data_IF_970955221809
#
_entry.id   IF_970955221809
#
_cell.length_a   1.000
_cell.length_b   1.000
_cell.length_c   1.000
_cell.angle_alpha   90.00
_cell.angle_beta   90.00
_cell.angle_gamma   90.00
#
_symmetry.space_group_name_H-M   'P 1'
#
loop_
_entity.id
_entity.type
_entity.pdbx_description
1 polymer ?
#
# COMPACT_ATOMS: atom_id res chain seq x y z
N UNK A 1 11.18 -7.33 -21.46
CA UNK A 1 12.09 -7.86 -20.37
C UNK A 1 13.41 -6.57 -20.19
N UNK A 2 13.56 -6.90 -18.84
CA UNK A 2 14.86 -6.37 -18.20
C UNK A 2 14.52 -4.73 -17.74
N UNK A 3 13.98 -4.55 -16.67
CA UNK A 3 14.13 -3.54 -15.72
C UNK A 3 13.96 -3.41 -14.50
N UNK A 4 14.94 -4.68 -13.37
CA UNK A 4 14.11 -4.46 -12.49
C UNK A 4 15.60 -5.15 -11.55
N UNK A 5 16.68 -3.78 -11.52
CA UNK A 5 17.78 -3.87 -10.19
C UNK A 5 17.80 -2.77 -9.88
N UNK A 6 17.71 -1.81 -9.82
CA UNK A 6 17.85 -0.28 -8.95
C UNK A 6 18.16 -0.99 -7.10
N UNK A 7 17.16 -2.09 -7.02
CA UNK A 7 16.26 -1.74 -5.67
C UNK A 7 17.71 -2.68 -4.76
N UNK A 8 18.38 -3.74 -5.81
CA UNK A 8 19.29 -4.45 -5.40
C UNK A 8 20.69 -4.30 -5.01
N UNK A 9 20.87 -3.22 -6.00
CA UNK A 9 22.27 -2.51 -6.23
C UNK A 9 22.87 -1.66 -4.73
N UNK A 10 21.40 -0.80 -4.32
CA UNK A 10 21.15 0.08 -3.30
C UNK A 10 21.47 -0.56 -1.94
N UNK A 11 20.56 -2.13 -2.00
CA UNK A 11 20.63 -2.23 -0.43
C UNK A 11 22.35 -3.27 -0.45
N UNK A 12 23.07 -3.43 -1.49
CA UNK A 12 24.72 -3.85 -1.39
C UNK A 12 25.41 -3.41 -1.32
N UNK A 13 25.54 -1.67 -1.61
CA UNK A 13 26.00 -0.37 -1.32
C UNK A 13 26.15 -0.29 0.45
N UNK A 14 24.59 -0.58 0.90
CA UNK A 14 24.52 0.00 2.19
C UNK A 14 25.10 -1.27 2.93
N UNK A 15 25.40 -2.41 2.26
CA UNK A 15 25.66 -3.89 3.80
C UNK A 15 26.83 -3.06 3.74
N UNK A 16 27.53 -3.13 2.13
CA UNK A 16 29.45 -2.81 2.26
C UNK A 16 29.67 -1.69 2.89
N UNK A 17 28.68 -0.42 3.34
CA UNK A 17 29.42 0.65 3.94
C UNK A 17 29.13 -0.19 5.59
N UNK A 18 28.02 -0.54 5.94
CA UNK A 18 28.29 -0.97 6.81
C UNK A 18 29.22 -2.18 7.98
N UNK A 19 29.83 -3.06 6.34
CA UNK A 19 31.16 -3.86 6.85
C UNK A 19 32.43 -2.78 7.32
N UNK A 20 32.70 -2.12 6.10
CA UNK A 20 33.52 -0.56 6.35
C UNK A 20 33.56 -0.37 7.49
N UNK A 21 32.26 -0.30 8.52
CA UNK A 21 32.25 0.98 9.46
C UNK A 21 32.81 -0.24 10.80
N UNK A 22 31.91 -1.35 10.50
CA UNK A 22 32.32 -2.38 11.85
C UNK A 22 33.89 -2.91 11.47
N UNK A 23 34.71 -2.63 10.79
CA UNK A 23 36.01 -2.91 10.60
C UNK A 23 36.73 -2.05 10.96
N UNK A 24 36.38 -0.48 10.56
CA UNK A 24 36.59 0.69 11.43
C UNK A 24 36.87 0.88 12.96
N UNK A 25 35.66 0.54 13.37
CA UNK A 25 35.65 0.20 14.65
C UNK A 25 36.37 -1.04 15.58
N UNK A 26 36.74 -1.93 14.61
CA UNK A 26 37.43 -2.81 15.22
C UNK A 26 38.80 -2.91 15.41
N UNK A 27 39.10 -1.49 14.00
CA UNK A 27 40.45 -1.29 14.15
C UNK A 27 41.08 -0.28 15.26
N UNK A 28 39.76 0.84 15.32
CA UNK A 28 39.93 1.99 16.28
C UNK A 28 40.05 1.04 17.96
N UNK A 29 39.44 0.23 18.16
CA UNK A 29 39.42 -0.53 19.69
C UNK A 29 40.63 -1.21 19.75
N UNK A 30 41.65 -1.70 18.57
CA UNK A 30 43.21 -2.28 18.41
C UNK A 30 43.81 -0.59 19.02
N UNK A 31 43.72 0.20 18.38
CA UNK A 31 44.98 1.13 18.62
C UNK A 31 44.43 2.12 19.45
N UNK A 32 43.21 2.08 20.34
CA UNK A 32 43.25 3.05 21.48
C UNK A 32 42.74 4.33 21.46
N UNK A 33 42.59 4.65 19.90
CA UNK A 33 42.30 6.42 19.71
C UNK A 33 41.68 6.29 20.03
N UNK A 34 41.35 7.86 20.49
CA UNK A 34 40.32 9.02 21.08
C UNK A 34 38.68 7.97 20.79
N UNK A 35 38.24 7.18 22.03
CA UNK A 35 36.89 6.71 21.72
C UNK A 35 35.86 7.61 21.40
N UNK A 36 35.86 9.17 21.81
CA UNK A 36 34.85 10.33 20.96
C UNK A 36 34.85 10.16 19.95
N UNK A 37 35.69 10.58 18.78
CA UNK A 37 35.91 10.57 17.61
C UNK A 37 35.60 9.76 16.74
N UNK A 38 35.68 8.43 17.08
CA UNK A 38 35.41 7.32 16.79
C UNK A 38 33.74 7.12 17.00
N UNK A 39 33.30 7.73 18.06
CA UNK A 39 31.84 7.97 18.40
C UNK A 39 30.63 8.49 17.74
N UNK A 40 31.23 9.80 17.37
CA UNK A 40 31.32 10.83 16.84
C UNK A 40 31.01 10.09 15.22
N UNK A 41 32.17 9.59 14.54
CA UNK A 41 32.16 9.03 13.14
C UNK A 41 30.96 8.17 13.06
N UNK A 42 31.16 6.93 13.86
CA UNK A 42 29.95 6.07 13.45
C UNK A 42 28.53 6.59 13.97
N UNK A 43 28.15 7.49 14.80
CA UNK A 43 26.49 8.32 14.93
C UNK A 43 26.15 8.73 13.62
N UNK A 44 27.39 9.50 13.11
CA UNK A 44 27.05 9.94 11.59
C UNK A 44 26.67 9.08 10.57
N UNK A 45 27.48 7.91 10.72
CA UNK A 45 27.36 6.49 9.61
C UNK A 45 25.81 6.04 9.51
N UNK A 46 25.76 6.25 11.25
CA UNK A 46 24.00 5.20 11.63
C UNK A 46 23.06 6.52 11.11
N UNK A 47 22.89 7.99 11.55
CA UNK A 47 21.88 8.54 10.61
C UNK A 47 22.21 8.91 9.36
N UNK A 48 23.16 8.84 8.54
CA UNK A 48 23.64 8.27 7.21
C UNK A 48 22.32 6.89 6.75
N UNK A 49 22.24 6.56 7.02
CA UNK A 49 22.01 4.75 7.05
C UNK A 49 20.65 5.20 7.42
N UNK A 50 20.49 5.58 8.45
CA UNK A 50 18.73 5.77 9.04
C UNK A 50 17.91 6.42 7.59
N UNK A 51 18.49 7.65 7.04
CA UNK A 51 18.28 8.36 6.18
C UNK A 51 17.99 7.63 4.95
N UNK A 52 18.25 7.14 4.25
CA UNK A 52 18.93 6.39 3.27
C UNK A 52 17.82 4.84 3.74
N UNK A 53 17.13 4.52 4.68
CA UNK A 53 16.12 3.30 5.28
C UNK A 53 14.81 4.11 4.79
N UNK A 54 14.58 5.14 5.59
CA UNK A 54 13.85 5.77 5.05
C UNK A 54 13.41 6.16 4.04
N UNK A 55 14.28 7.04 3.22
CA UNK A 55 14.03 7.16 1.93
C UNK A 55 13.59 5.73 0.67
N UNK A 56 13.92 4.93 1.42
CA UNK A 56 14.02 3.30 0.61
C UNK A 56 12.39 3.10 0.92
N UNK A 57 11.53 3.10 2.23
CA UNK A 57 10.15 2.84 2.89
C UNK A 57 9.57 3.60 2.19
N UNK A 58 9.93 4.98 1.91
CA UNK A 58 8.79 5.95 1.72
C UNK A 58 8.93 5.48 -0.01
N UNK A 59 10.06 5.11 -0.57
CA UNK A 59 9.93 4.46 -2.56
C UNK A 59 9.15 3.33 -2.09
N UNK A 60 9.34 2.51 -1.11
CA UNK A 60 8.55 1.26 -1.17
C UNK A 60 7.06 1.26 -0.67
N UNK A 61 6.54 2.97 -0.19
CA UNK A 61 5.25 3.10 -0.16
C UNK A 61 5.12 3.31 -1.25
N UNK A 62 5.33 4.49 -2.21
CA UNK A 62 4.80 5.28 -3.82
C UNK A 62 4.68 3.56 -4.57
N UNK A 63 6.17 2.89 -4.24
CA UNK A 63 5.68 1.64 -5.59
C UNK A 63 4.68 0.53 -4.73
N UNK A 64 3.86 0.68 -3.91
CA UNK A 64 3.32 -0.64 -3.20
C UNK A 64 1.77 0.69 -3.34
N UNK A 65 1.71 1.64 -3.11
CA UNK A 65 0.28 2.39 -3.97
C UNK A 65 0.17 2.51 -5.04
N UNK A 66 1.47 2.59 -6.06
CA UNK A 66 1.41 2.63 -7.58
C UNK A 66 1.14 1.14 -7.93
N UNK A 67 1.02 -0.10 -7.34
CA UNK A 67 1.05 -1.45 -7.11
C UNK A 67 -1.01 -2.14 -7.46
N UNK A 68 -1.92 -1.00 -6.25
CA UNK A 68 -2.55 -1.35 -5.87
C UNK A 68 -3.72 -1.04 -7.00
N UNK A 69 -3.76 -0.93 -8.16
CA UNK A 69 -4.06 -0.92 -9.30
C UNK A 69 -4.52 -1.29 -10.45
N UNK A 70 -4.23 -2.81 -10.67
CA UNK A 70 -4.29 -3.68 -11.29
C UNK A 70 -5.82 -4.56 -11.50
N UNK A 71 -6.56 -3.58 -11.75
CA UNK A 71 -7.86 -4.87 -11.75
C UNK A 71 -7.93 -5.67 -12.89
N UNK A 72 -8.44 -6.75 -12.42
CA UNK A 72 -7.96 -8.14 -14.08
C UNK A 72 -9.35 -8.55 -13.55
N UNK A 73 -10.17 -8.59 -14.56
CA UNK A 73 -11.63 -8.53 -14.77
C UNK A 73 -11.54 -10.05 -15.09
N UNK A 74 -12.45 -11.36 -14.98
CA UNK A 74 -13.06 -12.08 -15.75
C UNK A 74 -13.91 -11.65 -16.68
N UNK A 75 -13.25 -12.32 -17.89
CA UNK A 75 -13.96 -11.75 -19.02
C UNK A 75 -15.80 -12.92 -19.15
N UNK A 76 -15.56 -13.82 -18.78
CA UNK A 76 -16.38 -14.65 -18.78
C UNK A 76 -17.87 -14.57 -17.70
N UNK A 77 -17.66 -13.59 -16.66
CA UNK A 77 -18.50 -13.42 -15.62
C UNK A 77 -18.61 -11.88 -14.91
N UNK A 78 -17.26 -11.34 -15.33
CA UNK A 78 -17.17 -10.20 -14.66
C UNK A 78 -16.81 -9.81 -13.14
N UNK A 79 -16.32 -11.39 -13.07
CA UNK A 79 -16.12 -10.88 -11.92
C UNK A 79 -14.46 -9.98 -11.26
N UNK A 80 -13.96 -9.11 -10.45
CA UNK A 80 -12.61 -8.61 -10.51
C UNK A 80 -12.28 -9.21 -9.45
N UNK A 81 -10.90 -9.51 -9.61
CA UNK A 81 -9.65 -10.10 -9.04
C UNK A 81 -8.98 -9.07 -8.76
N UNK A 82 -8.09 -9.03 -7.32
CA UNK A 82 -7.44 -8.15 -7.48
C UNK A 82 -5.92 -8.32 -7.81
N UNK A 83 -5.72 -9.72 -7.94
CA UNK A 83 -4.65 -9.72 -8.07
C UNK A 83 -4.48 -11.56 -8.64
N UNK A 84 -3.10 -11.62 -9.19
CA UNK A 84 -3.00 -13.06 -10.42
C UNK A 84 -3.26 -14.67 -9.14
N UNK A 85 -3.73 -14.67 -7.57
CA UNK A 85 -3.63 -15.45 -7.30
C UNK A 85 -4.91 -15.84 -7.12
N UNK A 86 -5.52 -14.70 -6.84
CA UNK A 86 -7.65 -14.72 -6.97
C UNK A 86 -7.80 -15.32 -8.55
N UNK A 87 -6.92 -14.63 -9.45
CA UNK A 87 -7.87 -15.30 -10.65
C UNK A 87 -7.47 -16.60 -11.00
N UNK A 88 -6.73 -17.25 -10.26
CA UNK A 88 -6.30 -18.80 -10.02
C UNK A 88 -7.42 -19.62 -9.09
N UNK A 89 -7.66 -18.65 -7.89
CA UNK A 89 -8.93 -19.12 -7.43
C UNK A 89 -9.93 -19.05 -8.05
N UNK A 90 -10.21 -18.31 -8.73
CA UNK A 90 -11.63 -18.01 -9.94
C UNK A 90 -11.58 -18.92 -10.67
N UNK A 91 -10.64 -19.55 -11.46
CA UNK A 91 -10.64 -20.47 -12.34
C UNK A 91 -10.99 -21.53 -11.80
N UNK A 92 -10.24 -22.05 -10.68
CA UNK A 92 -10.53 -23.63 -10.20
C UNK A 92 -12.24 -23.53 -9.97
N UNK A 93 -12.92 -22.51 -9.20
CA UNK A 93 -13.84 -22.80 -8.48
C UNK A 93 -15.20 -22.38 -9.68
N UNK A 94 -14.89 -21.75 -10.81
CA UNK A 94 -15.63 -21.42 -11.59
C UNK A 94 -15.85 -22.00 -13.05
N UNK A 95 -14.59 -22.26 -13.08
CA UNK A 95 -13.76 -22.82 -14.90
C UNK A 95 -13.97 -21.79 -15.42
N UNK A 96 -13.78 -20.62 -15.27
CA UNK A 96 -13.25 -19.47 -15.70
C UNK A 96 -12.34 -18.75 -16.08
N UNK A 97 -11.28 -19.17 -17.74
CA UNK A 97 -9.95 -18.87 -17.41
C UNK A 97 -9.54 -17.33 -18.51
N UNK A 98 -10.82 -16.87 -19.01
CA UNK A 98 -10.31 -15.60 -19.37
C UNK A 98 -10.28 -14.20 -18.84
N UNK A 99 -9.16 -13.71 -18.84
CA UNK A 99 -9.21 -12.34 -17.81
C UNK A 99 -8.94 -11.13 -18.78
N UNK A 100 -8.95 -10.05 -18.58
CA UNK A 100 -8.37 -8.88 -18.98
C UNK A 100 -7.90 -7.81 -17.90
N UNK A 101 -6.42 -8.05 -18.12
CA UNK A 101 -6.23 -6.43 -17.07
C UNK A 101 -6.10 -5.21 -17.41
N UNK A 102 -7.27 -4.41 -17.03
CA UNK A 102 -7.42 -3.35 -17.10
C UNK A 102 -6.54 -2.54 -16.31
N UNK A 103 -5.66 -1.46 -16.55
CA UNK A 103 -4.96 -0.46 -16.13
C UNK A 103 -6.02 0.23 -15.68
N UNK A 104 -6.01 1.07 -14.54
CA UNK A 104 -6.67 1.45 -14.34
C UNK A 104 -6.32 3.32 -15.12
N UNK A 105 -7.05 3.69 -15.89
CA UNK A 105 -7.32 5.10 -16.21
C UNK A 105 -8.25 5.52 -14.97
N UNK A 106 -7.59 6.30 -14.32
CA UNK A 106 -8.39 7.12 -13.19
C UNK A 106 -9.33 8.18 -13.64
N UNK A 107 -10.76 7.14 -13.79
CA UNK A 107 -11.76 7.80 -14.06
C UNK A 107 -13.16 7.13 -14.04
N UNK A 108 -13.70 6.02 -12.81
CA UNK A 108 -15.13 5.52 -13.15
C UNK A 108 -15.20 5.62 -11.41
N UNK A 109 -16.27 7.10 -11.21
CA UNK A 109 -16.77 7.39 -10.47
C UNK A 109 -17.42 6.02 -9.54
N UNK A 110 -17.20 5.87 -8.09
CA UNK A 110 -17.49 4.76 -7.52
C UNK A 110 -19.35 5.31 -6.94
N UNK A 111 -19.95 5.59 -7.81
CA UNK A 111 -21.68 5.97 -7.53
C UNK A 111 -22.66 4.72 -8.14
N UNK A 112 -22.97 4.04 -7.46
CA UNK A 112 -23.72 3.11 -7.96
C UNK A 112 -25.24 3.16 -8.60
N UNK A 113 -25.34 3.45 -9.46
CA UNK A 113 -25.91 3.90 -10.76
C UNK A 113 -27.37 2.71 -10.51
N UNK A 114 -28.41 3.61 -9.79
CA UNK A 114 -29.52 2.91 -9.41
C UNK A 114 -30.31 2.94 -10.85
N UNK A 115 -31.03 1.69 -11.22
CA UNK A 115 -31.66 1.67 -12.20
C UNK A 115 -33.44 1.31 -12.05
N UNK A 116 -34.21 1.90 -12.69
CA UNK A 116 -35.78 1.52 -12.78
C UNK A 116 -36.35 1.00 -13.94
N UNK A 117 -36.98 -0.11 -13.32
CA UNK A 117 -37.56 -1.23 -14.93
C UNK A 117 -38.64 0.25 -14.71
N UNK A 118 -38.86 0.78 -16.27
CA UNK A 118 -39.75 1.28 -16.97
C UNK A 118 -41.41 0.44 -16.80
N UNK A 119 -41.38 -0.51 -16.82
CA UNK A 119 -42.74 -1.58 -17.36
C UNK A 119 -43.16 -1.93 -15.98
N UNK A 120 -42.44 -1.82 -15.11
CA UNK A 120 -43.26 -2.13 -13.52
C UNK A 120 -42.45 -0.89 -12.73
N UNK A 121 -41.59 -0.13 -12.67
CA UNK A 121 -41.41 0.62 -11.97
C UNK A 121 -40.18 0.20 -10.39
N UNK A 122 -39.95 -0.65 -10.23
CA UNK A 122 -39.07 -1.40 -9.23
C UNK A 122 -37.28 -1.31 -9.97
N UNK A 123 -37.31 -0.57 -8.61
CA UNK A 123 -35.67 0.15 -8.60
C UNK A 123 -34.54 -1.08 -8.20
N UNK A 124 -33.86 -1.48 -9.56
CA UNK A 124 -32.92 -2.40 -8.93
C UNK A 124 -31.68 -1.24 -8.53
N UNK A 125 -30.70 -1.75 -7.50
CA UNK A 125 -29.35 -0.93 -6.19
C UNK A 125 -28.74 -0.86 -7.73
N UNK A 126 -28.10 -2.14 -8.20
CA UNK A 126 -27.39 -1.81 -9.56
C UNK A 126 -27.62 -2.85 -10.72
N UNK A 127 -26.48 -3.22 -11.64
CA UNK A 127 -26.67 -3.88 -12.91
C UNK A 127 -27.33 -5.03 -12.89
N UNK A 128 -26.21 -5.66 -11.63
CA UNK A 128 -26.60 -6.52 -11.50
C UNK A 128 -27.91 -7.38 -11.10
N UNK A 129 -28.35 -6.52 -10.30
CA UNK A 129 -29.76 -6.70 -9.95
C UNK A 129 -30.61 -6.30 -11.00
N UNK A 130 -30.91 -5.75 -11.89
CA UNK A 130 -31.41 -5.51 -13.31
C UNK A 130 -31.29 -6.36 -14.29
N UNK A 131 -30.39 -7.53 -14.03
CA UNK A 131 -30.37 -8.72 -14.99
C UNK A 131 -30.84 -9.54 -14.16
N UNK A 132 -30.63 -9.93 -13.51
CA UNK A 132 -31.86 -10.46 -12.07
C UNK A 132 -32.84 -10.29 -12.58
N UNK A 133 -33.39 -8.94 -12.01
CA UNK A 133 -35.41 -8.53 -12.42
C UNK A 133 -35.48 -8.69 -14.52
N UNK A 134 -34.63 -8.68 -14.58
CA UNK A 134 -34.67 -8.96 -16.39
C UNK A 134 -35.17 -10.45 -16.57
N UNK A 135 -34.58 -11.81 -15.97
CA UNK A 135 -34.63 -13.16 -16.14
C UNK A 135 -35.81 -13.22 -15.52
N UNK A 136 -36.09 -12.33 -14.48
CA UNK A 136 -37.65 -13.41 -13.64
C UNK A 136 -38.85 -13.00 -14.16
N UNK A 137 -38.88 -11.12 -14.64
CA UNK A 137 -39.52 -10.74 -15.52
C UNK A 137 -40.21 -10.41 -16.61
N UNK A 138 -38.64 -10.68 -17.51
CA UNK A 138 -38.96 -10.38 -18.59
C UNK A 138 -39.00 -9.06 -18.94
N UNK A 139 -38.76 -8.01 -18.16
CA UNK A 139 -38.51 -6.50 -18.26
C UNK A 139 -37.21 -6.11 -18.84
N UNK A 140 -36.99 -5.64 -19.97
CA UNK A 140 -35.78 -5.24 -20.54
C UNK A 140 -35.61 -4.17 -20.48
N UNK A 141 -35.80 -3.25 -20.06
CA UNK A 141 -36.26 -1.68 -20.28
C UNK A 141 -35.92 -0.93 -19.12
N UNK A 142 -34.70 -0.30 -19.01
CA UNK A 142 -34.62 0.24 -17.75
C UNK A 142 -34.10 1.89 -17.69
N UNK A 143 -34.53 2.10 -16.87
CA UNK A 143 -33.89 3.97 -16.66
C UNK A 143 -33.26 4.45 -15.79
N UNK A 144 -31.76 4.68 -16.47
CA UNK A 144 -30.62 4.95 -15.37
C UNK A 144 -30.77 6.24 -14.64
N UNK A 145 -30.95 6.47 -13.55
CA UNK A 145 -31.05 7.51 -12.62
C UNK A 145 -29.56 7.60 -12.25
N UNK A 146 -28.94 8.59 -12.97
CA UNK A 146 -27.56 8.77 -12.44
C UNK A 146 -27.60 9.82 -11.16
N UNK A 147 -27.12 8.88 -9.94
CA UNK A 147 -27.22 9.80 -8.84
C UNK A 147 -26.22 11.25 -8.79
N UNK A 148 -26.67 12.14 -9.94
CA UNK A 148 -25.70 13.06 -9.57
C UNK A 148 -26.39 14.18 -9.43
N UNK A 149 -26.40 14.55 -8.11
CA UNK A 149 -26.93 16.06 -7.32
C UNK A 149 -28.26 16.45 -7.47
N UNK A 150 -29.33 16.02 -7.57
CA UNK A 150 -30.70 16.56 -7.09
C UNK A 150 -30.36 16.31 -5.44
N UNK A 151 -31.43 17.75 -4.72
CA UNK A 151 -31.06 17.55 -3.54
C UNK A 151 -30.23 16.75 -2.21
N UNK A 152 -29.66 17.37 -1.73
CA UNK A 152 -29.00 17.87 -0.84
C UNK A 152 -28.90 20.00 -0.52
N UNK A 153 -30.41 19.61 0.23
CA UNK A 153 -30.16 21.55 0.74
C UNK A 153 -30.55 22.64 -0.19
N UNK A 154 -32.24 23.59 -0.07
CA UNK A 154 -32.22 24.23 -1.25
C UNK A 154 -30.82 25.63 -0.88
N UNK A 155 -30.66 26.10 -1.66
CA UNK A 155 -29.69 27.13 -1.52
C UNK A 155 -30.40 28.62 -1.53
N UNK A 156 -31.51 29.34 -0.94
CA UNK A 156 -32.50 30.29 -1.63
C UNK A 156 -31.44 31.38 -2.02
N UNK A 157 -31.29 31.67 -3.27
CA UNK A 157 -30.85 32.64 -3.75
C UNK A 157 -31.89 34.30 -3.63
N UNK A 158 -31.53 35.36 -2.97
CA UNK A 158 -32.29 36.55 -2.86
C UNK A 158 -31.67 37.10 -3.83
N UNK A 159 -32.50 37.66 -4.48
CA UNK A 159 -32.90 38.61 -6.07
C UNK A 159 -32.20 39.83 -4.72
N UNK A 160 -31.07 40.81 -4.88
CA UNK A 160 -30.77 42.07 -4.54
C UNK A 160 -31.04 43.17 -4.88
N UNK A 161 -31.83 43.29 -5.71
CA UNK A 161 -32.60 44.39 -6.44
C UNK A 161 -33.83 44.12 -6.12
N UNK A 162 -35.03 43.26 -5.73
CA UNK A 162 -35.77 42.82 -5.67
C UNK A 162 -36.56 42.27 -4.11
N UNK A 163 -35.83 42.10 -3.85
CA UNK A 163 -35.95 40.80 -2.64
C UNK A 163 -36.14 39.37 -2.72
N UNK A 164 -36.50 38.94 -3.62
CA UNK A 164 -37.65 38.03 -4.17
C UNK A 164 -36.41 36.66 -3.83
N UNK A 165 -37.05 35.93 -3.00
CA UNK A 165 -36.16 34.61 -3.05
C UNK A 165 -36.24 33.10 -3.80
N UNK A 166 -35.10 32.90 -4.51
CA UNK A 166 -35.69 31.84 -5.57
C UNK A 166 -35.03 30.55 -4.66
N UNK A 167 -35.98 29.68 -4.66
CA UNK A 167 -35.24 28.31 -3.70
C UNK A 167 -34.36 27.53 -4.60
N UNK A 168 -34.29 27.49 -5.48
CA UNK A 168 -33.11 27.58 -6.64
C UNK A 168 -32.70 27.76 -8.04
N UNK A 169 -31.51 27.60 -8.47
CA UNK A 169 -30.63 28.38 -9.62
C UNK A 169 -31.16 28.41 -10.98
N UNK A 170 -32.95 27.53 -11.20
CA UNK A 170 -33.35 27.21 -12.08
C UNK A 170 -34.46 28.59 -12.21
N UNK A 171 -35.07 29.18 -11.21
CA UNK A 171 -36.00 29.87 -10.19
C UNK A 171 -35.23 30.98 -10.75
N UNK A 172 -33.96 31.67 -9.82
CA UNK A 172 -32.96 32.41 -10.36
C UNK A 172 -33.20 32.80 -11.46
N UNK A 173 -32.78 31.45 -12.79
CA UNK A 173 -32.60 32.55 -13.93
C UNK A 173 -34.11 32.59 -14.64
N UNK A 174 -35.03 32.27 -14.33
CA UNK A 174 -36.52 32.61 -14.52
C UNK A 174 -36.80 33.62 -14.40
N UNK A 175 -36.35 34.61 -12.79
CA UNK A 175 -36.58 35.67 -12.23
C UNK A 175 -35.59 36.62 -12.97
N UNK A 176 -34.74 36.12 -13.53
CA UNK A 176 -33.61 37.06 -14.17
C UNK A 176 -34.35 37.64 -15.58
N UNK A 177 -34.48 36.56 -16.63
CA UNK A 177 -35.16 36.55 -17.74
C UNK A 177 -36.78 37.28 -17.68
N UNK A 178 -37.42 37.12 -16.33
CA UNK A 178 -39.16 37.92 -16.17
C UNK A 178 -38.65 39.39 -15.97
N UNK A 179 -37.52 39.75 -15.00
CA UNK A 179 -37.74 41.14 -14.19
C UNK A 179 -36.52 41.65 -15.00
N UNK A 180 -35.67 41.29 -15.12
CA UNK A 180 -34.04 41.89 -15.87
C UNK A 180 -33.03 42.09 -14.54
N UNK A 181 -33.65 41.40 -13.64
CA UNK A 181 -32.32 41.52 -12.49
C UNK A 181 -31.88 40.53 -12.28
N UNK A 182 -30.17 40.99 -12.34
CA UNK A 182 -29.28 40.02 -12.34
C UNK A 182 -28.74 40.06 -11.37
N UNK A 183 -28.68 40.41 -10.11
CA UNK A 183 -27.73 40.46 -8.77
C UNK A 183 -28.57 39.64 -7.51
N UNK A 184 -27.73 38.19 -7.58
CA UNK A 184 -28.69 37.54 -6.64
C UNK A 184 -27.17 37.14 -5.12
N UNK A 185 -27.86 37.58 -3.90
CA UNK A 185 -27.04 37.32 -2.87
C UNK A 185 -27.62 35.48 -2.29
N UNK A 186 -26.77 34.92 -2.26
CA UNK A 186 -26.71 33.93 -1.78
C UNK A 186 -26.25 33.83 0.10
N UNK A 187 -27.56 33.34 0.67
CA UNK A 187 -27.27 33.69 1.99
C UNK A 187 -27.32 31.83 2.54
N UNK A 188 -25.83 31.87 2.55
CA UNK A 188 -24.89 31.06 3.41
C UNK A 188 -23.27 30.78 2.89
N UNK A 189 -22.66 31.56 4.09
CA UNK A 189 -21.60 31.00 4.82
C UNK A 189 -20.02 31.22 3.52
N UNK A 190 -20.21 32.24 2.65
CA UNK A 190 -19.27 32.39 1.61
C UNK A 190 -18.47 33.77 3.03
N UNK A 191 -17.46 33.28 3.30
CA UNK A 191 -16.98 34.12 4.39
C UNK A 191 -15.92 35.08 3.11
N UNK A 192 -16.51 36.41 2.98
CA UNK A 192 -15.58 37.01 1.93
C UNK A 192 -14.34 37.94 1.93
N UNK A 193 -13.71 38.00 1.29
CA UNK A 193 -11.96 37.71 1.06
C UNK A 193 -12.11 39.52 0.53
N UNK A 194 -11.65 40.10 1.15
CA UNK A 194 -11.51 42.26 0.84
C UNK A 194 -10.20 42.15 0.15
N UNK A 195 -9.61 42.49 -0.95
CA UNK A 195 -8.56 42.66 -1.63
C UNK A 195 -7.98 44.53 -0.48
N UNK A 196 -6.60 43.95 0.74
CA UNK A 196 -6.56 45.21 0.90
C UNK A 196 -5.73 46.62 0.28
N UNK A 197 -5.35 46.38 -1.01
CA UNK A 197 -4.79 47.40 -1.83
C UNK A 197 -5.64 47.70 -2.67
N UNK A 198 -6.64 47.65 -3.07
CA UNK A 198 -7.78 48.00 -3.51
C UNK A 198 -9.18 47.99 -3.33
N UNK A 199 -9.46 47.44 -2.47
CA UNK A 199 -10.81 47.25 -1.59
C UNK A 199 -12.06 46.01 -2.45
N UNK A 200 -11.57 45.58 -3.41
CA UNK A 200 -11.82 44.40 -3.77
C UNK A 200 -12.95 43.43 -3.37
N UNK A 201 -14.02 43.33 -3.14
CA UNK A 201 -14.74 42.03 -2.12
C UNK A 201 -14.69 41.00 -3.29
N UNK A 202 -14.22 39.74 -2.82
CA UNK A 202 -13.58 38.49 -3.69
C UNK A 202 -14.81 37.76 -2.54
N UNK A 203 -15.86 37.18 -3.77
CA UNK A 203 -16.76 36.26 -2.66
C UNK A 203 -16.25 34.84 -2.54
N UNK A 204 -14.80 34.65 -3.45
CA UNK A 204 -14.38 33.29 -3.62
C UNK A 204 -12.77 33.46 -2.60
N UNK A 205 -12.32 31.88 -2.81
CA UNK A 205 -10.90 32.03 -3.22
C UNK A 205 -10.57 32.34 -4.80
N UNK A 206 -11.00 31.44 -5.63
CA UNK A 206 -11.29 31.61 -6.79
C UNK A 206 -11.07 32.88 -7.59
N UNK A 207 -11.97 33.66 -6.56
CA UNK A 207 -12.18 34.74 -7.56
C UNK A 207 -11.04 36.08 -7.35
N UNK A 208 -10.38 35.79 -6.13
CA UNK A 208 -9.22 36.33 -5.22
C UNK A 208 -8.18 35.73 -6.28
N UNK A 209 -8.19 35.03 -6.85
CA UNK A 209 -7.40 34.24 -7.35
C UNK A 209 -7.09 35.40 -9.17
N UNK A 210 -8.19 35.15 -9.48
CA UNK A 210 -8.57 35.45 -10.94
C UNK A 210 -8.23 37.44 -10.78
N UNK A 211 -8.42 38.29 -9.44
CA UNK A 211 -8.03 39.30 -9.09
C UNK A 211 -6.81 39.54 -8.96
N UNK A 212 -5.67 38.43 -8.42
CA UNK A 212 -4.34 38.44 -8.13
C UNK A 212 -3.67 38.46 -9.50
N UNK A 213 -4.20 37.88 -10.98
CA UNK A 213 -3.86 37.78 -12.09
C UNK A 213 -4.04 38.64 -12.93
N UNK A 214 -5.38 39.19 -12.79
CA UNK A 214 -5.48 40.51 -13.64
C UNK A 214 -5.00 42.11 -13.10
N UNK A 215 -5.01 42.16 -11.39
CA UNK A 215 -4.66 43.30 -10.93
C UNK A 215 -3.14 43.62 -10.23
N UNK A 216 -2.62 42.33 -10.19
CA UNK A 216 -1.34 42.05 -9.59
C UNK A 216 -1.58 41.85 -7.65
N UNK A 217 -2.68 42.50 -7.65
CA UNK A 217 -2.62 42.18 -5.95
C UNK A 217 -2.75 41.09 -5.28
N UNK A 218 -2.04 40.71 -4.29
CA UNK A 218 -2.07 39.59 -3.68
C UNK A 218 -2.39 39.34 -2.21
N UNK A 219 -2.69 40.96 -1.72
CA UNK A 219 -3.15 41.21 -0.01
C UNK A 219 -4.54 40.89 -0.04
N UNK A 220 -5.24 39.59 0.46
CA UNK A 220 -6.59 39.74 1.08
C UNK A 220 -6.77 39.29 2.88
N UNK A 221 -7.68 40.58 3.17
CA UNK A 221 -8.21 40.24 4.69
C UNK A 221 -9.87 40.00 4.07
N UNK A 222 -9.95 38.64 5.78
CA UNK A 222 -11.15 38.34 5.83
C UNK A 222 -12.23 39.19 6.64
N UNK A 223 -13.20 39.57 6.06
CA UNK A 223 -13.65 40.22 7.22
C UNK A 223 -14.51 38.82 7.53
N UNK A 224 -14.03 38.89 8.75
CA UNK A 224 -14.44 37.57 10.02
C UNK A 224 -16.12 38.20 10.44
N UNK A 225 -16.75 37.33 10.07
CA UNK A 225 -18.25 37.78 10.51
C UNK A 225 -17.88 37.40 12.51
N UNK A 226 -18.44 38.46 13.06
CA UNK A 226 -18.58 38.82 14.48
C UNK A 226 -19.03 37.33 15.14
N UNK A 227 -17.88 36.41 15.40
CA UNK A 227 -18.28 35.43 16.35
C UNK A 227 -18.49 36.08 17.74
N UNK A 228 -19.61 35.99 18.24
CA UNK A 228 -20.25 36.89 19.36
C UNK A 228 -19.33 35.82 20.44
N UNK A 229 -19.03 35.36 21.53
CA UNK A 229 -18.47 34.76 22.44
C UNK A 229 -17.37 34.12 21.84
N UNK A 230 -16.19 34.81 22.37
CA UNK A 230 -14.72 33.85 22.83
C UNK A 230 -14.59 34.29 24.01
N UNK A 231 -15.83 34.56 24.94
CA UNK A 231 -15.02 34.31 26.79
C UNK A 231 -14.75 33.29 26.81
N UNK A 232 -13.45 33.34 27.69
CA UNK A 232 -13.04 32.08 28.22
C UNK A 232 -13.39 30.72 28.05
N UNK A 233 -13.02 30.05 26.96
CA UNK A 233 -13.37 28.66 27.51
C UNK A 233 -12.15 28.03 27.96
N UNK A 234 -12.34 27.99 29.05
CA UNK A 234 -11.83 26.70 29.75
C UNK A 234 -11.60 24.91 28.86
N UNK A 235 -10.52 24.56 28.68
CA UNK A 235 -10.79 23.34 27.83
C UNK A 235 -11.33 22.37 28.62
N UNK A 236 -12.63 21.69 28.09
CA UNK A 236 -13.39 20.51 28.28
C UNK A 236 -12.59 19.54 29.44
N UNK A 237 -12.66 19.05 30.81
CA UNK A 237 -12.33 18.22 31.76
C UNK A 237 -11.99 16.83 30.99
N UNK A 238 -10.68 16.37 31.09
CA UNK A 238 -10.80 14.85 30.66
C UNK A 238 -11.01 13.71 31.84
N UNK A 239 -12.38 13.42 31.31
CA UNK A 239 -12.75 12.19 32.27
C UNK A 239 -12.00 10.95 32.07
N UNK A 240 -11.51 10.06 33.09
CA UNK A 240 -11.14 9.25 33.16
C UNK A 240 -12.19 7.66 33.05
N UNK A 241 -12.26 6.78 32.19
CA UNK A 241 -13.45 5.99 31.91
C UNK A 241 -13.76 5.01 32.92
N UNK A 242 -12.74 4.81 33.42
CA UNK A 242 -12.42 3.51 34.17
C UNK A 242 -12.83 3.95 36.01
N UNK A 243 -12.91 5.23 36.23
CA UNK A 243 -13.26 5.49 37.73
C UNK A 243 -14.10 7.00 37.77
N UNK A 244 -13.95 7.53 36.59
CA UNK A 244 -15.08 9.08 36.57
C UNK A 244 -14.24 9.99 37.07
N UNK A 245 -12.84 9.89 37.33
CA UNK A 245 -12.20 11.33 37.62
C UNK A 245 -11.98 12.25 36.60
N UNK A 246 -12.34 13.43 36.83
CA UNK A 246 -11.96 14.75 36.01
C UNK A 246 -10.72 15.24 36.19
N UNK A 247 -9.76 15.19 35.16
CA UNK A 247 -8.42 15.71 35.37
C UNK A 247 -9.24 17.31 34.20
N UNK A 248 -7.79 17.98 35.08
CA UNK A 248 -8.34 19.32 34.28
C UNK A 248 -7.25 19.80 33.25
N UNK A 249 -6.05 18.27 32.72
CA UNK A 249 -5.15 19.03 31.97
C UNK A 249 -4.62 17.49 31.54
N UNK A 250 -3.61 17.53 31.05
CA UNK A 250 -3.41 15.86 30.63
C UNK A 250 -2.09 15.78 31.25
N UNK A 251 -1.26 16.57 31.94
CA UNK A 251 -0.20 15.97 32.85
C UNK A 251 -0.90 15.63 34.38
N UNK A 252 -2.09 15.65 34.69
CA UNK A 252 -2.79 15.39 35.66
C UNK A 252 -3.55 14.41 35.20
N UNK A 253 -3.89 13.75 34.00
CA UNK A 253 -4.12 12.55 33.36
C UNK A 253 -3.61 11.60 33.56
N UNK A 254 -2.02 11.61 33.21
CA UNK A 254 -1.07 11.04 33.85
C UNK A 254 -0.12 10.72 34.97
N UNK A 255 -0.64 11.65 36.08
CA UNK A 255 -0.53 11.25 37.03
C UNK A 255 -1.76 10.04 37.54
N UNK A 256 -2.56 10.86 37.46
CA UNK A 256 -3.44 9.48 37.34
C UNK A 256 -3.40 8.35 36.80
N UNK A 257 -3.22 8.05 35.71
CA UNK A 257 -2.72 6.90 34.69
C UNK A 257 -1.65 6.22 35.77
N UNK A 258 -0.71 6.94 36.37
CA UNK A 258 0.67 6.14 37.17
C UNK A 258 0.09 5.99 38.49
N UNK A 259 -0.62 6.38 39.65
CA UNK A 259 -1.02 6.37 40.52
C UNK A 259 -2.04 5.59 40.45
N UNK A 260 -3.00 4.79 39.35
CA UNK A 260 -3.93 3.91 39.70
C UNK A 260 -3.85 3.23 38.70
N UNK A 261 -2.97 3.33 37.51
CA UNK A 261 -3.01 2.03 36.03
C UNK A 261 -4.21 2.17 35.38
N UNK A 262 -4.71 3.12 35.48
CA UNK A 262 -5.72 3.15 34.71
C UNK A 262 -5.70 3.58 33.29
N UNK A 263 -6.05 2.90 31.96
CA UNK A 263 -5.50 3.42 30.58
C UNK A 263 -6.26 4.25 29.35
N UNK A 264 -7.64 4.80 30.02
CA UNK A 264 -8.48 4.99 29.14
C UNK A 264 -9.18 6.39 29.40
N UNK A 265 -8.39 7.23 28.51
CA UNK A 265 -9.07 8.23 28.71
C UNK A 265 -10.02 9.07 27.48
N UNK A 266 -11.18 9.57 27.58
CA UNK A 266 -11.99 10.16 26.39
C UNK A 266 -11.26 11.88 26.26
N UNK A 267 -10.47 11.56 25.00
CA UNK A 267 -9.61 12.89 24.43
C UNK A 267 -9.05 13.20 23.30
N UNK A 268 -8.35 11.77 23.21
CA UNK A 268 -7.65 11.92 21.75
C UNK A 268 -7.41 10.80 21.57
N UNK A 269 -8.42 10.33 20.28
CA UNK A 269 -8.18 9.12 19.30
C UNK A 269 -7.02 9.00 18.37
N UNK A 270 -5.88 9.52 18.51
CA UNK A 270 -4.73 9.37 17.78
C UNK A 270 -3.59 8.51 17.90
N UNK A 271 -3.18 8.22 19.14
CA UNK A 271 -2.19 7.72 19.28
C UNK A 271 -2.27 5.60 19.97
N UNK A 272 -3.16 5.15 20.07
CA UNK A 272 -3.47 3.89 19.82
C UNK A 272 -3.27 3.07 19.03
N UNK A 273 -4.25 3.89 18.30
CA UNK A 273 -4.12 3.63 16.63
C UNK A 273 -2.83 3.59 15.79
N UNK A 274 -1.81 4.20 16.19
CA UNK A 274 -0.31 4.27 15.28
C UNK A 274 0.18 3.57 16.15
N UNK A 275 0.02 2.73 17.45
CA UNK A 275 0.54 1.54 18.06
C UNK A 275 0.50 0.21 17.98
N UNK A 276 -1.12 0.34 17.19
CA UNK A 276 -1.45 -1.45 16.52
C UNK A 276 -1.06 -0.85 14.83
N UNK A 277 -0.39 -0.27 14.71
CA UNK A 277 -0.50 0.10 12.99
C UNK A 277 1.13 -0.26 13.18
N UNK A 278 2.05 -0.14 13.89
CA UNK A 278 3.79 -0.64 13.97
C UNK A 278 3.99 -1.90 14.47
N UNK A 279 2.89 -2.35 15.63
CA UNK A 279 2.83 -3.87 15.52
C UNK A 279 2.41 -5.21 14.18
N UNK A 280 1.33 -4.21 13.41
CA UNK A 280 1.05 -5.03 12.15
C UNK A 280 1.93 -5.00 11.22
N UNK A 281 2.86 -4.14 11.43
CA UNK A 281 3.96 -3.87 10.09
C UNK A 281 5.18 -4.52 10.46
N UNK A 282 5.61 -5.08 11.96
CA UNK A 282 6.65 -5.89 12.12
C UNK A 282 6.45 -7.22 12.06
N UNK A 283 4.97 -7.70 11.98
CA UNK A 283 4.06 -8.99 11.92
C UNK A 283 4.28 -9.40 10.39
N UNK A 284 4.03 -8.39 9.22
CA UNK A 284 4.45 -8.53 8.04
C UNK A 284 5.81 -8.76 7.70
N UNK A 285 6.58 -8.01 8.17
CA UNK A 285 8.20 -7.98 8.03
C UNK A 285 8.65 -9.34 8.63
N UNK A 286 8.24 -10.06 9.69
CA UNK A 286 8.61 -11.27 9.49
C UNK A 286 7.84 -12.32 9.01
N UNK A 287 6.91 -12.27 8.45
CA UNK A 287 6.05 -13.13 7.26
C UNK A 287 6.57 -13.02 6.22
N UNK A 288 7.42 -12.21 5.85
CA UNK A 288 8.25 -11.61 4.32
C UNK A 288 9.10 -12.22 4.52
N UNK A 289 10.21 -12.32 5.67
CA UNK A 289 11.56 -12.79 5.86
C UNK A 289 11.57 -14.67 5.64
N UNK A 290 10.37 -14.85 6.26
CA UNK A 290 10.11 -16.36 6.08
C UNK A 290 9.49 -17.08 4.79
N UNK A 291 8.61 -16.34 3.82
CA UNK A 291 8.28 -16.62 2.75
C UNK A 291 9.86 -16.13 1.60
N UNK A 292 10.74 -15.40 2.09
CA UNK A 292 11.63 -15.76 1.09
C UNK A 292 12.48 -16.47 1.22
N UNK A 293 12.52 -16.75 3.16
CA UNK A 293 13.47 -18.09 3.18
C UNK A 293 13.13 -18.99 2.59
N UNK A 294 11.57 -19.43 2.14
CA UNK A 294 10.51 -20.42 2.01
C UNK A 294 11.10 -20.40 0.41
N UNK A 295 10.93 -19.30 0.07
CA UNK A 295 11.06 -19.03 -1.47
C UNK A 295 12.66 -19.20 -2.52
N UNK A 296 13.73 -18.96 -1.62
CA UNK A 296 15.01 -18.87 -1.68
C UNK A 296 16.28 -20.10 -1.55
N UNK A 297 15.55 -21.27 -1.16
CA UNK A 297 16.22 -22.67 -0.65
C UNK A 297 16.20 -22.96 -2.38
N UNK A 298 16.82 -23.15 -3.19
CA UNK A 298 16.73 -23.99 -4.94
C UNK A 298 17.32 -25.20 -4.61
N UNK A 299 16.10 -25.86 -4.46
CA UNK A 299 16.06 -27.27 -4.73
C UNK A 299 16.94 -27.84 -6.18
N UNK A 300 17.68 -28.54 -5.58
CA UNK A 300 19.11 -29.22 -6.56
C UNK A 300 18.83 -30.61 -7.41
N UNK A 301 18.74 -30.96 -8.23
CA UNK A 301 18.47 -32.62 -8.59
C UNK A 301 19.55 -32.96 -8.65
N UNK A 302 20.85 -34.19 -8.38
CA UNK A 302 21.22 -34.69 -8.65
C UNK A 302 21.44 -36.43 -9.29
N UNK A 303 21.89 -36.63 -10.49
CA UNK A 303 21.36 -38.01 -10.98
C UNK A 303 22.54 -38.71 -9.92
N UNK A 304 22.69 -39.80 -9.89
CA UNK A 304 23.84 -41.17 -8.88
C UNK A 304 22.49 -42.15 -9.15
N UNK A 305 23.70 -43.23 -8.89
CA UNK A 305 23.27 -44.31 -8.43
C UNK A 305 22.49 -44.95 -7.31
N UNK A 306 21.56 -45.75 -7.15
CA UNK A 306 21.09 -46.08 -5.61
C UNK A 306 22.10 -46.30 -4.49
N UNK A 307 23.23 -46.88 -4.35
CA UNK A 307 24.50 -47.05 -4.19
C UNK A 307 24.93 -45.87 -3.42
N UNK A 308 25.41 -45.13 -4.60
CA UNK A 308 25.77 -43.60 -4.53
C UNK A 308 25.07 -42.67 -3.35
N UNK A 309 23.63 -42.77 -4.19
CA UNK A 309 22.82 -41.85 -3.07
C UNK A 309 22.66 -42.27 -1.52
N UNK A 310 22.79 -43.93 -1.71
CA UNK A 310 22.98 -44.63 -0.29
C UNK A 310 24.34 -43.89 0.43
N UNK A 311 25.58 -43.65 0.11
CA UNK A 311 26.71 -43.33 0.40
C UNK A 311 26.27 -42.24 0.50
N UNK A 312 26.21 -41.11 -0.05
CA UNK A 312 26.14 -39.65 0.37
C UNK A 312 25.29 -39.42 1.53
N UNK A 313 23.90 -40.11 1.84
CA UNK A 313 23.18 -39.83 2.78
C UNK A 313 23.68 -40.02 4.60
N UNK A 314 24.28 -41.26 4.23
CA UNK A 314 24.98 -41.85 5.26
C UNK A 314 26.35 -41.04 5.55
N UNK A 315 26.91 -40.82 4.56
CA UNK A 315 28.37 -39.94 5.15
C UNK A 315 27.88 -38.47 5.36
N UNK A 316 26.47 -38.31 4.85
CA UNK A 316 26.96 -36.65 4.46
C UNK A 316 27.88 -35.46 3.53
N UNK A 317 28.40 -36.69 2.69
CA UNK A 317 29.55 -35.73 1.61
C UNK A 317 29.42 -36.44 0.61
N UNK A 318 29.36 -35.16 -0.63
CA UNK A 318 29.30 -35.43 -2.01
C UNK A 318 30.94 -35.72 -2.63
N UNK A 319 31.68 -36.78 -2.70
CA UNK A 319 32.50 -36.93 -3.42
C UNK A 319 32.54 -36.63 -5.03
N UNK A 320 33.51 -36.06 -5.46
CA UNK A 320 33.73 -35.85 -6.62
C UNK A 320 34.18 -36.93 -7.82
N UNK A 321 33.24 -37.18 -8.46
CA UNK A 321 33.23 -38.59 -9.64
C UNK A 321 34.70 -37.99 -10.26
N UNK A 322 35.54 -38.72 -10.34
CA UNK A 322 37.03 -38.90 -11.18
C UNK A 322 36.91 -39.26 -12.97
N UNK A 323 35.70 -40.31 -12.65
CA UNK A 323 35.58 -40.41 -13.90
C UNK A 323 34.12 -40.83 -14.90
N UNK A 324 33.41 -39.27 -14.64
CA UNK A 324 32.19 -39.17 -14.89
C UNK A 324 31.85 -38.89 -16.31
N UNK A 325 30.84 -39.39 -17.10
CA UNK A 325 30.54 -39.80 -18.44
C UNK A 325 30.73 -38.51 -19.29
N UNK A 326 30.56 -37.37 -18.59
CA UNK A 326 30.71 -35.81 -18.70
C UNK A 326 32.16 -34.94 -18.61
N UNK A 327 33.36 -35.92 -17.40
CA UNK A 327 34.15 -35.60 -17.39
C UNK A 327 34.23 -35.76 -15.92
N UNK A 328 35.38 -35.20 -14.59
CA UNK A 328 35.44 -35.18 -14.00
C UNK A 328 34.34 -33.80 -13.33
N UNK A 329 33.37 -34.01 -12.34
CA UNK A 329 32.62 -32.98 -11.81
C UNK A 329 31.38 -33.77 -11.24
N UNK A 330 30.72 -32.78 -10.54
CA UNK A 330 29.14 -33.15 -10.21
C UNK A 330 28.34 -32.12 -10.70
N UNK A 331 26.99 -32.56 -11.33
CA UNK A 331 26.00 -31.87 -12.07
C UNK A 331 24.80 -31.42 -11.37
N UNK A 332 23.92 -30.72 -11.39
CA UNK A 332 22.94 -30.32 -10.58
C UNK A 332 22.45 -30.02 -11.56
N UNK A 333 21.18 -30.28 -11.70
CA UNK A 333 19.73 -29.52 -12.58
C UNK A 333 18.97 -29.11 -11.58
N UNK A 334 18.44 -28.06 -12.41
CA UNK A 334 17.21 -26.77 -11.51
C UNK A 334 15.94 -27.80 -11.18
N UNK A 335 15.50 -28.37 -11.88
CA UNK A 335 14.31 -28.96 -12.65
C UNK A 335 14.40 -30.98 -12.57
N UNK A 336 13.27 -31.65 -12.07
CA UNK A 336 13.61 -33.15 -12.21
C UNK A 336 13.47 -33.52 -13.79
N UNK A 337 12.97 -32.16 -14.80
CA UNK A 337 12.75 -32.68 -16.35
C UNK A 337 14.12 -32.19 -17.14
N UNK A 338 14.57 -31.92 -16.25
CA UNK A 338 16.33 -31.27 -17.58
C UNK A 338 17.04 -32.28 -17.52
N UNK A 339 16.30 -33.58 -17.06
CA UNK A 339 17.14 -34.26 -16.79
C UNK A 339 18.29 -35.02 -18.54
N UNK A 340 19.06 -35.90 -18.67
CA UNK A 340 19.92 -36.31 -19.60
C UNK A 340 18.93 -37.81 -20.12
N UNK A 341 18.13 -38.15 -21.05
CA UNK A 341 18.04 -39.04 -21.45
C UNK A 341 18.65 -40.11 -21.67
N UNK A 342 19.88 -39.83 -21.99
CA UNK A 342 21.32 -41.30 -21.86
C UNK A 342 21.54 -41.50 -20.35
N UNK A 343 21.09 -40.48 -19.27
CA UNK A 343 21.97 -41.19 -17.92
C UNK A 343 20.61 -42.07 -17.32
N UNK A 344 19.74 -42.11 -18.02
CA UNK A 344 18.71 -42.71 -17.46
C UNK A 344 18.34 -44.03 -18.05
N UNK A 345 19.05 -43.87 -19.33
CA UNK A 345 19.33 -45.81 -20.42
C UNK A 345 20.23 -46.92 -19.84
N UNK A 346 21.25 -46.04 -18.76
CA UNK A 346 22.33 -46.49 -18.21
C UNK A 346 21.75 -46.82 -16.48
N UNK A 347 20.32 -46.49 -16.06
CA UNK A 347 20.12 -47.36 -14.91
C UNK A 347 20.52 -46.33 -13.79
N UNK A 348 20.39 -44.98 -13.98
CA UNK A 348 21.06 -43.97 -12.95
C UNK A 348 19.61 -42.69 -12.55
N UNK A 349 19.40 -43.07 -10.85
CA UNK A 349 17.83 -42.42 -10.39
C UNK A 349 18.03 -41.42 -10.09
N UNK A 350 16.76 -39.93 -10.06
CA UNK A 350 17.29 -39.06 -9.57
C UNK A 350 17.08 -38.90 -7.95
N UNK A 351 17.90 -38.27 -7.34
CA UNK A 351 17.85 -37.93 -5.97
C UNK A 351 17.52 -36.58 -5.45
N UNK A 352 17.03 -35.96 -5.10
CA UNK A 352 16.63 -34.93 -4.51
C UNK A 352 17.73 -34.07 -3.54
N UNK A 353 18.19 -32.99 -3.93
CA UNK A 353 19.57 -32.51 -2.47
C UNK A 353 18.82 -31.30 -2.29
N UNK A 354 18.67 -30.93 -1.06
CA UNK A 354 18.42 -29.45 -1.03
C UNK A 354 20.05 -28.94 -0.35
N UNK A 355 20.34 -28.32 -1.06
CA UNK A 355 22.17 -27.09 -0.62
C UNK A 355 21.81 -25.99 -0.16
N UNK A 356 22.11 -25.44 0.69
CA UNK A 356 21.51 -24.32 1.35
C UNK A 356 23.44 -23.73 0.37
N UNK A 357 23.17 -22.29 -0.24
CA UNK A 357 23.53 -21.92 -1.35
C UNK A 357 24.69 -20.66 -0.82
N UNK A 358 25.23 -21.37 0.45
CA UNK A 358 26.39 -20.15 1.18
C UNK A 358 27.53 -19.95 0.49
N UNK A 359 28.02 -19.36 -0.52
CA UNK A 359 28.64 -18.67 -1.66
C UNK A 359 29.10 -19.54 -2.18
N UNK A 360 28.71 -18.64 -3.87
CA UNK A 360 28.64 -19.25 -5.60
C UNK A 360 28.96 -17.67 -5.98
N UNK A 361 29.27 -16.83 -5.47
CA UNK A 361 29.91 -15.82 -6.29
C UNK A 361 31.46 -15.93 -6.42
N UNK A 362 32.17 -16.35 -5.73
CA UNK A 362 33.43 -16.67 -5.63
C UNK A 362 34.49 -17.45 -6.74
N UNK A 363 34.99 -17.22 -7.98
CA UNK A 363 35.33 -18.13 -8.82
C UNK A 363 37.01 -18.09 -8.11
N UNK A 364 36.94 -18.00 -6.67
CA UNK A 364 38.57 -18.87 -6.21
C UNK A 364 38.40 -19.01 -4.50
N UNK A 365 37.15 -19.33 -3.92
CA UNK A 365 37.18 -20.10 -2.70
C UNK A 365 37.93 -21.47 -2.86
N UNK A 366 39.24 -22.11 -2.78
CA UNK A 366 39.56 -23.51 -2.45
C UNK A 366 38.89 -23.76 -1.01
N UNK A 367 39.19 -25.73 -0.85
CA UNK A 367 39.16 -25.93 0.26
C UNK A 367 38.61 -26.35 1.44
N UNK A 368 36.94 -25.52 1.35
CA UNK A 368 36.52 -26.12 2.26
C UNK A 368 34.50 -26.65 2.10
N UNK A 369 34.93 -28.10 2.45
CA UNK A 369 33.80 -29.06 2.18
C UNK A 369 32.85 -28.41 2.55
N UNK A 370 31.45 -28.23 1.86
CA UNK A 370 30.15 -28.21 1.97
C UNK A 370 29.49 -29.51 3.16
N UNK A 371 28.52 -29.17 3.84
CA UNK A 371 27.60 -29.90 4.76
C UNK A 371 26.27 -29.96 3.85
N UNK A 372 25.78 -30.78 2.98
CA UNK A 372 24.70 -30.83 2.65
C UNK A 372 23.46 -31.28 3.79
N UNK A 373 21.83 -31.08 3.43
CA UNK A 373 20.72 -31.43 3.87
C UNK A 373 20.39 -32.43 2.66
N UNK A 374 20.04 -33.39 2.62
CA UNK A 374 19.94 -34.23 1.43
C UNK A 374 18.56 -35.61 2.10
N UNK A 375 17.32 -35.11 1.53
CA UNK A 375 16.08 -35.94 1.82
C UNK A 375 15.52 -36.79 0.29
N UNK A 376 15.61 -37.97 1.20
CA UNK A 376 14.82 -39.15 -0.09
C UNK A 376 14.22 -39.19 -0.13
N UNK A 377 13.20 -38.84 -1.15
CA UNK A 377 11.91 -39.26 -2.05
C UNK A 377 11.99 -40.73 -2.99
N UNK A 378 11.98 -41.30 -2.32
CA UNK A 378 12.38 -42.82 -3.44
C UNK A 378 10.76 -42.96 -3.54
N UNK A 379 9.77 -42.77 -4.71
CA UNK A 379 8.55 -43.87 -5.08
C UNK A 379 9.33 -44.69 -5.45
N UNK A 380 8.80 -46.16 -5.36
CA UNK A 380 9.17 -47.46 -5.70
C UNK A 380 7.67 -47.84 -6.20
N UNK A 381 7.89 -47.50 -7.77
CA UNK A 381 6.99 -48.45 -8.46
C UNK A 381 8.16 -48.86 -9.52
#
# INVERSE_FOLDING_TARGET
>A
MGQTQPHLEIAHDLFREAEVASLTLRHARRQRTDMDEVAERVASVIQHMALQHAAVAVAADLVATARDKLLILCTTCGQQCQNRAETYVHTLETGHAEFKQTQQVGYFDRTPLRRTCKACGYACANRAESWIHTEETGHTEFSVVRDGCEDRTPNPATCTTCGHSCANRAESWEHTEETGHTGFSLDRTTNPMTCTTCGHVCASRAESREHTEETGHSRFERKDGEREGSEDRTPDPMICKTCGHSCANRAESWEHTEATGHRTFCGIGGISALMESLGSLQQLHLQKLQLHQALHDPVLYHQTSPEAAREILRSQKMRRGSGGLAGGGIYFADSKERRSPFLESIGLHPMVTQQALQEATNKKAHKRGVILQASAACNAD
#
